data_IF_989901756851
#
_entry.id   IF_989901756851
#
_cell.length_a   1.000
_cell.length_b   1.000
_cell.length_c   1.000
_cell.angle_alpha   90.00
_cell.angle_beta   90.00
_cell.angle_gamma   90.00
#
_symmetry.space_group_name_H-M   'P 1'
#
loop_
_entity.id
_entity.type
_entity.pdbx_description
1 polymer ?
#
# COMPACT_ATOMS: atom_id res chain seq x y z
N UNK A 1 14.09 19.91 6.17
CA UNK A 1 15.10 19.79 4.85
C UNK A 1 16.56 19.59 5.17
N UNK A 2 17.15 19.95 5.56
CA UNK A 2 18.59 20.10 5.79
C UNK A 2 18.67 18.50 6.65
N UNK A 3 17.80 17.88 6.96
CA UNK A 3 18.01 16.12 7.76
C UNK A 3 17.77 15.20 6.64
N UNK A 4 17.17 15.32 5.59
CA UNK A 4 17.08 14.68 4.47
C UNK A 4 18.13 13.66 3.53
N UNK A 5 19.05 14.35 3.59
CA UNK A 5 20.43 13.12 2.82
C UNK A 5 20.79 12.15 4.19
N UNK A 6 20.61 13.01 5.60
CA UNK A 6 21.22 11.86 6.65
C UNK A 6 20.27 10.69 6.61
N UNK A 7 19.07 11.56 6.98
CA UNK A 7 18.38 10.41 6.92
C UNK A 7 17.79 9.34 5.70
N UNK A 8 18.49 9.41 4.72
CA UNK A 8 18.20 8.89 3.36
C UNK A 8 19.53 8.04 3.38
N UNK A 9 20.19 7.97 3.95
CA UNK A 9 21.57 7.48 4.67
C UNK A 9 21.25 6.45 5.74
N UNK A 10 20.69 6.60 6.90
CA UNK A 10 19.91 5.96 7.66
C UNK A 10 19.29 4.63 7.53
N UNK A 11 18.69 5.44 6.58
CA UNK A 11 17.34 4.89 6.14
C UNK A 11 17.78 3.04 4.93
N UNK A 12 19.15 3.31 4.02
CA UNK A 12 19.40 2.46 3.62
C UNK A 12 20.66 1.27 4.93
N UNK A 13 21.28 2.29 5.25
CA UNK A 13 21.65 1.70 6.59
C UNK A 13 21.15 0.43 7.30
N UNK A 14 20.07 1.09 7.84
CA UNK A 14 19.17 -0.02 8.41
C UNK A 14 18.37 -1.22 7.53
N UNK A 15 18.10 -0.67 6.13
CA UNK A 15 17.68 -1.89 5.02
C UNK A 15 19.02 -2.84 5.58
N UNK A 16 20.31 -2.42 4.82
CA UNK A 16 21.15 -3.08 4.84
C UNK A 16 21.67 -4.00 6.08
N UNK A 17 21.11 -3.90 7.43
CA UNK A 17 21.16 -4.27 8.82
C UNK A 17 20.53 -5.61 8.85
N UNK A 18 19.05 -5.75 7.80
CA UNK A 18 17.95 -6.55 7.44
C UNK A 18 17.10 -6.93 9.36
N UNK A 19 16.83 -8.21 9.48
CA UNK A 19 16.29 -8.31 10.78
C UNK A 19 14.64 -8.65 10.40
N UNK A 20 14.44 -8.39 9.35
CA UNK A 20 12.67 -7.51 8.94
C UNK A 20 12.10 -9.37 8.70
N UNK A 21 12.62 -10.20 8.71
CA UNK A 21 12.28 -11.71 8.73
C UNK A 21 11.64 -12.15 7.44
N UNK A 22 10.56 -12.42 7.06
CA UNK A 22 9.88 -12.76 5.65
C UNK A 22 9.19 -11.43 5.39
N UNK A 23 9.19 -10.39 5.89
CA UNK A 23 8.37 -9.09 6.06
C UNK A 23 8.44 -8.00 4.84
N UNK A 24 7.89 -8.02 3.96
CA UNK A 24 8.18 -7.05 2.58
C UNK A 24 8.89 -5.72 3.24
N UNK A 25 9.80 -5.26 2.49
CA UNK A 25 10.96 -4.09 3.04
C UNK A 25 10.26 -2.95 1.95
N UNK A 26 9.44 -1.95 2.48
CA UNK A 26 8.90 -0.79 1.00
C UNK A 26 9.47 0.36 1.73
N UNK A 27 10.09 1.17 0.79
CA UNK A 27 10.66 2.55 1.20
C UNK A 27 10.02 4.18 0.57
N UNK A 28 9.62 4.16 1.59
CA UNK A 28 8.61 5.67 0.73
C UNK A 28 9.34 6.74 0.81
N UNK A 29 9.63 7.24 -0.30
CA UNK A 29 10.69 8.11 -0.81
C UNK A 29 10.32 9.78 -1.22
N UNK A 30 10.80 10.54 -1.36
CA UNK A 30 10.40 11.98 -1.44
C UNK A 30 9.71 12.30 -2.79
N UNK A 31 8.88 13.19 -3.15
CA UNK A 31 8.64 13.55 -4.60
C UNK A 31 9.48 13.79 -5.36
N UNK A 32 9.19 12.88 -6.96
CA UNK A 32 10.31 13.27 -7.77
C UNK A 32 10.25 14.97 -8.51
N UNK A 33 9.32 15.23 -8.51
CA UNK A 33 9.63 16.92 -8.48
C UNK A 33 10.40 17.89 -7.44
N UNK A 34 10.96 17.09 -5.97
CA UNK A 34 12.10 17.63 -5.14
C UNK A 34 12.74 18.00 -5.53
N UNK A 35 13.67 18.52 -4.53
CA UNK A 35 14.89 18.08 -5.10
C UNK A 35 15.85 16.50 -4.18
N UNK A 36 15.12 15.65 -3.61
CA UNK A 36 15.17 14.78 -2.75
C UNK A 36 14.96 13.55 -3.67
N UNK A 37 14.04 13.36 -4.18
CA UNK A 37 13.43 12.51 -4.98
C UNK A 37 13.88 11.68 -5.39
N UNK A 38 14.99 12.19 -6.59
CA UNK A 38 15.53 11.62 -7.99
C UNK A 38 16.72 10.78 -6.87
N UNK A 39 17.51 11.63 -5.86
CA UNK A 39 18.67 10.46 -5.33
C UNK A 39 18.15 9.47 -4.05
N UNK A 40 17.13 9.71 -3.54
CA UNK A 40 16.02 8.92 -2.70
C UNK A 40 15.62 7.68 -4.08
N UNK A 41 15.25 8.24 -4.82
CA UNK A 41 14.94 6.74 -5.16
C UNK A 41 16.30 6.01 -6.15
N UNK A 42 17.50 6.67 -6.27
CA UNK A 42 18.68 5.73 -6.31
C UNK A 42 19.29 5.00 -5.53
N UNK A 43 19.29 5.61 -4.50
CA UNK A 43 19.40 4.51 -3.22
C UNK A 43 18.40 3.51 -2.69
N UNK A 44 17.31 3.99 -2.71
CA UNK A 44 16.43 2.93 -2.81
C UNK A 44 16.54 1.34 -3.85
N UNK A 45 16.91 1.91 -5.01
CA UNK A 45 17.18 1.24 -5.98
C UNK A 45 18.62 0.18 -5.82
N UNK A 46 19.45 0.67 -5.38
CA UNK A 46 20.37 0.00 -4.71
C UNK A 46 20.51 -0.74 -3.01
N UNK A 47 19.39 -0.43 -2.46
CA UNK A 47 18.93 -0.77 -0.96
C UNK A 47 18.90 -2.50 -0.60
N UNK A 48 19.22 -3.12 -1.90
CA UNK A 48 17.76 -4.19 -1.34
C UNK A 48 16.48 -4.63 -0.73
N UNK A 49 15.38 -3.24 -0.58
CA UNK A 49 14.49 -3.07 -0.63
C UNK A 49 13.39 -3.85 -1.44
N UNK A 50 12.59 -4.29 -0.89
CA UNK A 50 11.62 -5.08 -2.17
C UNK A 50 10.49 -3.85 -3.18
N UNK A 51 10.10 -3.08 -2.50
CA UNK A 51 9.19 -2.20 -3.17
C UNK A 51 9.81 -0.84 -2.89
N UNK A 52 9.70 0.23 -3.84
CA UNK A 52 9.71 2.00 -3.35
C UNK A 52 8.31 1.93 -3.67
N UNK A 53 7.68 3.39 -2.13
CA UNK A 53 6.44 3.94 -2.54
C UNK A 53 6.75 5.09 -2.65
N UNK A 54 5.74 5.72 -3.99
CA UNK A 54 5.94 6.86 -4.74
C UNK A 54 4.69 8.08 -4.23
N UNK A 55 5.07 9.26 -3.13
CA UNK A 55 3.63 9.69 -2.76
C UNK A 55 3.21 11.22 -4.23
N UNK A 56 2.24 11.27 -4.02
CA UNK A 56 1.77 11.95 -4.88
C UNK A 56 1.52 12.12 -6.26
N UNK A 57 1.20 10.49 -6.29
CA UNK A 57 0.92 9.77 -8.17
C UNK A 57 -0.27 10.35 -8.56
N UNK A 58 0.00 11.49 -9.74
CA UNK A 58 -1.47 12.21 -10.05
C UNK A 58 -1.18 11.63 -11.51
N UNK A 59 -0.35 11.14 -12.47
CA UNK A 59 -0.23 10.54 -13.56
C UNK A 59 0.19 9.77 -14.26
N UNK A 60 -0.05 8.54 -15.06
CA UNK A 60 0.93 7.48 -16.01
C UNK A 60 2.02 8.05 -15.88
N UNK A 61 2.48 8.76 -16.48
CA UNK A 61 3.58 9.10 -17.15
C UNK A 61 4.76 9.36 -15.73
N UNK A 62 4.38 9.69 -14.19
CA UNK A 62 5.37 9.29 -13.19
C UNK A 62 5.83 7.82 -13.08
N UNK A 63 4.90 6.88 -13.17
CA UNK A 63 5.58 5.83 -13.34
C UNK A 63 6.28 5.29 -14.56
N UNK A 64 5.96 5.64 -15.26
CA UNK A 64 6.73 5.49 -16.48
C UNK A 64 8.25 5.72 -16.55
N UNK A 65 8.42 7.40 -16.09
CA UNK A 65 9.74 7.98 -15.48
C UNK A 65 10.46 6.90 -14.63
N UNK A 66 9.42 6.71 -13.07
CA UNK A 66 10.13 6.28 -12.09
C UNK A 66 10.63 4.69 -12.78
N UNK A 67 9.80 3.85 -13.66
CA UNK A 67 10.32 2.39 -14.10
C UNK A 67 11.24 2.61 -15.06
N UNK A 68 11.35 3.29 -15.65
CA UNK A 68 12.90 3.75 -16.55
C UNK A 68 13.92 4.40 -15.75
N UNK A 69 13.63 5.20 -14.45
CA UNK A 69 14.64 5.34 -13.51
C UNK A 69 15.24 3.86 -12.71
N UNK A 70 14.38 3.05 -12.29
CA UNK A 70 14.56 2.48 -11.73
C UNK A 70 15.72 1.08 -12.54
N UNK A 71 14.87 1.05 -14.07
CA UNK A 71 16.13 0.44 -14.67
C UNK A 71 17.30 0.63 -14.96
N UNK A 72 17.63 2.09 -15.42
CA UNK A 72 19.07 3.12 -15.54
C UNK A 72 19.75 2.76 -14.19
N UNK A 73 19.16 2.64 -13.02
CA UNK A 73 20.14 2.21 -11.77
C UNK A 73 20.60 0.80 -11.29
N UNK A 74 20.09 -0.27 -12.20
CA UNK A 74 19.94 -1.63 -11.87
C UNK A 74 19.11 -2.43 -10.95
N UNK A 75 18.11 -1.37 -10.68
CA UNK A 75 17.33 -2.39 -9.57
C UNK A 75 16.95 -3.67 -9.92
N UNK A 76 16.83 -4.59 -9.16
CA UNK A 76 16.69 -5.60 -9.04
C UNK A 76 14.97 -5.86 -9.92
N UNK A 77 14.85 -6.77 -11.17
CA UNK A 77 13.78 -6.57 -12.06
C UNK A 77 12.28 -7.03 -11.34
N UNK A 78 12.58 -7.60 -10.12
CA UNK A 78 11.27 -8.24 -9.21
C UNK A 78 11.30 -6.95 -8.00
N UNK A 79 11.72 -5.70 -7.95
CA UNK A 79 11.59 -4.40 -7.44
C UNK A 79 10.24 -3.97 -7.76
N UNK A 80 9.07 -3.77 -6.88
CA UNK A 80 7.96 -3.31 -6.73
C UNK A 80 7.82 -1.65 -6.81
N UNK A 81 6.71 -1.24 -7.54
CA UNK A 81 6.48 -0.18 -7.44
C UNK A 81 5.00 0.25 -6.11
N UNK A 82 4.99 0.64 -5.02
CA UNK A 82 4.03 0.94 -4.68
C UNK A 82 3.72 2.39 -4.95
N UNK A 83 2.37 2.79 -4.77
CA UNK A 83 1.77 4.50 -5.18
C UNK A 83 0.64 4.90 -4.24
N UNK A 84 0.95 6.07 -3.50
CA UNK A 84 -0.25 6.80 -2.70
C UNK A 84 -0.86 7.64 -3.64
N UNK A 85 -2.21 7.16 -2.88
CA UNK A 85 -3.41 7.71 -3.47
C UNK A 85 -3.61 9.00 -2.74
N UNK A 86 -3.32 10.10 -2.73
CA UNK A 86 -3.39 11.08 -1.61
C UNK A 86 -3.79 12.48 -2.16
N UNK A 87 -4.01 12.66 -3.27
CA UNK A 87 -4.40 13.70 -3.97
C UNK A 87 -5.80 13.65 -4.45
N UNK A 88 -6.59 14.71 -4.92
CA UNK A 88 -7.66 14.58 -5.83
C UNK A 88 -7.65 14.25 -7.08
N UNK A 89 -6.27 14.62 -7.39
CA UNK A 89 -6.08 14.10 -9.13
C UNK A 89 -5.48 12.97 -9.30
N UNK A 90 -4.30 12.65 -8.66
CA UNK A 90 -4.12 10.69 -8.22
C UNK A 90 -5.50 9.96 -8.17
N UNK A 91 -6.35 10.21 -7.56
CA UNK A 91 -7.48 9.17 -7.38
C UNK A 91 -8.46 9.61 -8.64
N UNK A 92 -8.44 9.94 -8.87
CA UNK A 92 -9.32 10.63 -10.23
C UNK A 92 -8.85 9.78 -11.54
N UNK A 93 -7.51 10.09 -11.72
CA UNK A 93 -6.23 9.25 -12.52
C UNK A 93 -5.76 7.62 -12.19
N UNK A 94 -6.49 7.38 -11.06
CA UNK A 94 -5.97 6.06 -10.30
C UNK A 94 -6.40 4.79 -11.49
N UNK A 95 -7.50 5.02 -11.93
CA UNK A 95 -7.26 3.74 -13.07
C UNK A 95 -6.17 3.88 -14.11
N UNK A 96 -5.88 4.48 -14.58
CA UNK A 96 -4.82 4.98 -15.75
C UNK A 96 -3.72 5.16 -15.31
N UNK A 97 -3.32 5.18 -14.09
CA UNK A 97 -2.07 5.02 -13.57
C UNK A 97 -1.77 3.64 -13.47
N UNK A 98 -3.22 2.81 -12.45
CA UNK A 98 -2.99 1.21 -12.35
C UNK A 98 -2.36 0.56 -13.34
N UNK A 99 -2.83 0.82 -14.24
CA UNK A 99 -2.77 0.21 -15.95
C UNK A 99 -0.94 0.59 -16.44
N UNK A 100 -0.61 1.40 -16.15
CA UNK A 100 0.32 1.76 -16.97
C UNK A 100 1.82 1.20 -16.84
N UNK A 101 1.59 0.30 -15.56
CA UNK A 101 3.14 -0.49 -15.32
C UNK A 101 2.76 -1.31 -14.65
N UNK A 102 3.20 -2.97 -14.93
CA UNK A 102 3.03 -4.45 -14.07
C UNK A 102 4.19 -3.89 -13.10
N UNK A 103 4.90 -3.43 -13.22
CA UNK A 103 5.88 -3.16 -11.79
C UNK A 103 5.13 -2.56 -10.23
N UNK A 104 3.70 -1.81 -10.47
CA UNK A 104 2.87 -1.47 -9.21
C UNK A 104 2.24 -2.63 -8.83
N UNK A 105 1.91 -2.83 -7.55
CA UNK A 105 1.93 -4.34 -6.41
C UNK A 105 0.83 -3.47 -5.95
N UNK A 106 0.81 -2.47 -4.97
CA UNK A 106 0.25 -1.96 -3.91
C UNK A 106 -0.04 -0.99 -4.32
N UNK A 107 -1.51 0.16 -3.55
CA UNK A 107 -1.68 1.26 -3.31
C UNK A 107 -2.09 1.54 -1.83
N UNK A 108 -1.61 2.42 -1.72
CA UNK A 108 -1.87 3.46 0.08
C UNK A 108 -2.32 4.36 -0.24
N UNK A 109 -3.69 4.19 0.63
CA UNK A 109 -4.20 5.46 0.87
C UNK A 109 -3.51 6.70 1.60
N UNK A 110 -3.53 7.55 1.44
CA UNK A 110 -2.81 8.98 1.91
C UNK A 110 -4.06 9.89 2.62
N UNK A 111 -4.91 9.03 3.51
CA UNK A 111 -6.02 10.14 3.93
C UNK A 111 -6.04 11.41 4.19
N UNK A 112 -5.06 11.49 4.86
CA UNK A 112 -4.57 12.41 5.75
C UNK A 112 -4.21 14.19 4.61
N UNK A 113 -3.23 13.87 3.96
CA UNK A 113 -3.54 14.81 2.67
C UNK A 113 -4.40 15.00 1.48
N UNK A 114 -5.23 13.95 1.83
CA UNK A 114 -6.37 13.85 0.58
C UNK A 114 -7.67 14.37 1.13
N UNK A 115 -7.67 14.41 2.68
CA UNK A 115 -8.92 15.29 3.23
C UNK A 115 -8.35 17.01 3.32
N UNK A 116 -7.06 16.98 3.31
CA UNK A 116 -6.45 18.54 3.20
C UNK A 116 -6.60 19.09 1.93
N UNK A 117 -6.61 18.04 1.34
CA UNK A 117 -6.91 18.57 -0.94
C UNK A 117 -7.99 19.04 -0.90
N UNK A 118 -9.00 18.22 -0.10
CA UNK A 118 -10.19 18.12 -0.46
C UNK A 118 -11.09 19.54 0.58
N UNK A 119 -10.42 20.11 1.48
CA UNK A 119 -10.72 20.55 2.54
C UNK A 119 -11.43 20.34 3.18
N UNK A 120 -11.83 19.16 3.61
CA UNK A 120 -12.58 18.57 4.63
C UNK A 120 -12.19 18.25 6.15
N UNK A 121 -12.76 17.73 7.32
CA UNK A 121 -12.79 17.52 8.20
C UNK A 121 -13.46 16.23 8.16
N UNK A 122 -12.81 14.82 7.86
CA UNK A 122 -13.44 13.75 7.68
C UNK A 122 -14.19 13.00 9.05
N UNK A 123 -14.10 13.53 9.75
CA UNK A 123 -14.84 13.18 11.32
C UNK A 123 -14.59 11.77 11.46
N UNK A 124 -14.85 11.22 12.30
CA UNK A 124 -14.95 9.83 13.57
C UNK A 124 -15.16 8.88 12.01
N UNK A 125 -16.47 8.60 11.27
CA UNK A 125 -16.94 7.74 10.78
C UNK A 125 -16.34 7.65 9.26
N UNK A 126 -15.65 8.97 9.01
CA UNK A 126 -14.86 9.39 7.27
C UNK A 126 -15.53 9.46 6.34
N UNK A 127 -16.80 9.77 6.98
CA UNK A 127 -18.15 10.26 5.71
C UNK A 127 -17.94 10.61 4.32
N UNK A 128 -16.63 12.09 4.26
CA UNK A 128 -16.36 12.95 4.02
C UNK A 128 -15.62 12.26 2.36
N UNK A 129 -14.24 10.66 2.93
CA UNK A 129 -13.54 10.04 2.64
C UNK A 129 -14.50 9.14 1.22
N UNK A 130 -15.10 8.48 1.87
CA UNK A 130 -16.01 7.14 1.92
C UNK A 130 -15.83 6.84 0.29
N UNK A 131 -16.19 8.14 -0.64
CA UNK A 131 -16.44 8.22 -1.86
C UNK A 131 -14.92 7.66 -2.56
N UNK A 132 -13.81 8.27 -2.02
CA UNK A 132 -12.60 8.25 -2.79
C UNK A 132 -11.97 6.85 -2.32
N UNK A 133 -12.53 7.23 -0.72
CA UNK A 133 -11.95 5.45 -0.52
C UNK A 133 -12.65 4.16 -1.44
N UNK A 134 -13.91 3.94 -1.62
CA UNK A 134 -14.66 3.08 -2.33
C UNK A 134 -14.31 2.97 -3.82
N UNK A 135 -13.66 4.33 -4.17
CA UNK A 135 -13.19 4.06 -5.86
C UNK A 135 -12.08 3.95 -5.72
N UNK A 136 -11.06 3.80 -4.84
CA UNK A 136 -9.44 3.68 -5.15
C UNK A 136 -9.23 1.85 -4.85
N UNK A 137 -10.54 1.71 -3.81
CA UNK A 137 -10.91 -0.02 -4.05
C UNK A 137 -10.87 -0.25 -5.07
N UNK A 138 -12.00 -0.15 -5.86
CA UNK A 138 -12.33 -0.52 -6.98
C UNK A 138 -11.61 -0.56 -8.26
N UNK A 139 -10.55 0.71 -8.59
CA UNK A 139 -9.98 0.74 -9.43
C UNK A 139 -8.40 -0.41 -8.79
N UNK A 140 -8.45 -0.46 -7.34
CA UNK A 140 -7.24 -1.67 -7.31
C UNK A 140 -8.02 -3.29 -7.76
N UNK A 141 -9.40 -3.12 -7.31
CA UNK A 141 -9.44 -5.02 -7.99
C UNK A 141 -9.55 -4.46 -9.07
N UNK A 142 -9.93 -3.64 -10.08
CA UNK A 142 -10.10 -4.09 -11.47
C UNK A 142 -8.39 -4.29 -12.11
N UNK A 143 -7.01 -4.05 -11.56
CA UNK A 143 -6.35 -3.98 -11.68
C UNK A 143 -5.54 -5.49 -11.04
N UNK A 144 -6.90 -6.45 -9.79
CA UNK A 144 -5.57 -7.47 -9.52
C UNK A 144 -4.64 -7.15 -8.21
N UNK A 145 -5.07 -5.55 -7.67
CA UNK A 145 -3.61 -5.73 -7.39
C UNK A 145 -4.62 -4.79 -5.64
N UNK A 146 -3.68 -5.32 -4.56
CA UNK A 146 -3.39 -5.12 -3.03
C UNK A 146 -3.43 -3.30 -2.71
N UNK A 147 -4.65 -3.08 -1.73
CA UNK A 147 -4.73 -1.29 -1.52
C UNK A 147 -4.48 -1.54 0.36
N UNK A 148 -4.01 -0.80 0.65
CA UNK A 148 -3.97 -0.08 2.23
C UNK A 148 -4.49 0.85 2.34
N UNK A 149 -5.68 0.83 3.55
CA UNK A 149 -6.34 2.06 4.05
C UNK A 149 -5.55 3.25 4.77
N UNK A 150 -5.61 4.22 4.95
CA UNK A 150 -5.01 5.56 4.98
C UNK A 150 -4.76 5.33 7.17
N UNK A 151 -3.50 6.03 7.72
CA UNK A 151 -3.21 6.52 8.64
C UNK A 151 -4.09 6.43 9.50
N UNK A 152 -4.53 6.39 10.87
CA UNK A 152 -5.40 7.07 11.93
C UNK A 152 -4.40 7.33 13.23
N UNK A 153 -4.28 9.02 13.01
CA UNK A 153 -3.72 9.63 13.96
C UNK A 153 -3.62 9.48 15.57
N UNK A 154 -4.83 9.35 16.06
CA UNK A 154 -5.15 9.87 17.06
C UNK A 154 -4.67 8.04 17.67
N UNK A 155 -3.75 7.93 18.28
CA UNK A 155 -2.79 7.03 18.91
C UNK A 155 -3.82 6.46 20.55
N UNK A 156 -4.30 7.42 21.22
CA UNK A 156 -4.85 7.04 22.31
C UNK A 156 -6.61 7.06 21.96
N UNK A 157 -6.68 7.08 20.99
CA UNK A 157 -7.79 6.53 20.74
C UNK A 157 -8.04 4.97 20.29
N UNK A 158 -8.31 3.90 21.31
CA UNK A 158 -8.05 2.58 20.90
C UNK A 158 -9.57 2.09 19.80
N UNK A 159 -10.61 2.73 20.56
CA UNK A 159 -12.05 1.99 20.21
C UNK A 159 -12.51 2.91 18.53
N UNK A 160 -11.92 4.33 18.61
CA UNK A 160 -11.57 4.86 17.38
C UNK A 160 -10.92 4.13 15.81
N UNK A 161 -9.85 3.82 16.44
CA UNK A 161 -8.78 2.70 15.71
C UNK A 161 -9.27 1.93 15.09
N UNK A 162 -10.20 0.90 16.38
CA UNK A 162 -10.42 -0.45 15.87
C UNK A 162 -11.91 -0.35 14.96
N UNK A 163 -12.53 0.74 15.14
CA UNK A 163 -14.25 1.07 14.25
C UNK A 163 -13.14 1.31 12.36
N UNK A 164 -12.50 2.71 12.94
CA UNK A 164 -12.00 2.79 11.32
C UNK A 164 -10.90 1.44 10.66
N UNK A 165 -11.00 0.79 11.66
CA UNK A 165 -9.65 -0.95 11.01
C UNK A 165 -11.28 -1.66 10.04
N UNK A 166 -12.15 -1.88 10.92
CA UNK A 166 -13.62 -2.30 10.68
C UNK A 166 -14.07 -1.64 9.65
N UNK A 167 -14.53 -0.49 9.36
CA UNK A 167 -14.57 0.07 8.19
C UNK A 167 -13.91 -0.04 7.19
N UNK A 168 -12.44 -0.04 7.38
CA UNK A 168 -11.46 -0.60 5.96
C UNK A 168 -11.90 -1.60 5.81
N UNK A 169 -12.11 -2.77 6.43
CA UNK A 169 -12.16 -4.33 5.94
C UNK A 169 -13.26 -4.52 4.95
N UNK A 170 -14.46 -3.41 5.64
CA UNK A 170 -15.71 -3.56 5.10
C UNK A 170 -15.76 -3.08 3.68
N UNK A 171 -15.24 -2.11 3.43
CA UNK A 171 -14.37 -1.26 2.35
C UNK A 171 -13.92 -2.16 1.41
N UNK A 172 -13.56 -3.17 2.07
CA UNK A 172 -12.07 -4.40 1.09
C UNK A 172 -10.80 -3.75 0.76
N UNK A 173 -10.46 -2.92 2.14
CA UNK A 173 -9.19 -2.79 1.61
C UNK A 173 -8.59 -4.48 2.90
N UNK A 174 -7.18 -4.62 1.97
CA UNK A 174 -6.56 -5.76 2.65
C UNK A 174 -5.72 -5.40 3.77
N UNK A 175 -5.20 -3.94 4.26
CA UNK A 175 -4.82 -3.83 5.62
C UNK A 175 -5.05 -2.09 5.90
N UNK A 176 -4.25 -1.80 6.54
CA UNK A 176 -4.11 -0.50 6.91
C UNK A 176 -2.22 0.11 7.18
N UNK A 177 -2.10 1.17 6.85
CA UNK A 177 -1.03 1.69 7.39
C UNK A 177 -0.83 2.24 9.02
N UNK A 178 0.04 1.78 9.35
CA UNK A 178 0.17 2.18 10.76
C UNK A 178 1.42 2.91 10.88
N UNK A 179 1.12 3.78 12.19
CA UNK A 179 2.22 4.92 12.84
C UNK A 179 2.68 4.59 13.93
N UNK A 180 1.87 3.64 14.62
CA UNK A 180 2.46 3.29 16.06
C UNK A 180 1.96 1.80 16.57
N UNK A 181 3.14 1.62 17.16
CA UNK A 181 3.21 -0.17 17.53
C UNK A 181 2.09 -0.62 17.99
N UNK A 182 1.17 -0.19 18.59
CA UNK A 182 0.01 -0.43 19.97
C UNK A 182 -0.67 -0.72 18.63
N UNK A 183 -1.03 -0.11 17.47
CA UNK A 183 -2.00 -0.54 16.28
C UNK A 183 -1.94 -1.67 15.51
N UNK A 184 -0.78 -2.37 16.20
CA UNK A 184 -0.92 -3.44 14.80
C UNK A 184 -1.75 -4.90 15.60
N UNK A 185 -1.77 -5.12 16.68
CA UNK A 185 -2.30 -6.10 17.22
C UNK A 185 -3.48 -6.19 17.11
N UNK A 186 -4.33 -4.86 16.81
CA UNK A 186 -6.17 -4.48 16.51
C UNK A 186 -5.99 -4.89 14.72
N UNK A 187 -5.21 -4.18 14.50
CA UNK A 187 -4.67 -4.43 12.86
C UNK A 187 -4.56 -5.76 12.35
N UNK A 188 -3.76 -6.34 12.72
CA UNK A 188 -3.63 -8.18 12.20
C UNK A 188 -5.37 -8.95 12.93
N UNK A 189 -5.74 -8.53 14.00
CA UNK A 189 -7.01 -9.25 14.59
C UNK A 189 -7.65 -8.57 13.21
N UNK A 190 -8.42 -7.65 13.11
CA UNK A 190 -9.18 -7.27 11.74
C UNK A 190 -9.01 -7.35 10.76
N UNK A 191 -7.34 -7.43 10.30
CA UNK A 191 -7.62 -8.20 8.61
C UNK A 191 -6.49 -9.01 7.99
N UNK A 192 -6.53 -9.81 9.87
CA UNK A 192 -6.00 -11.11 9.59
C UNK A 192 -7.12 -12.06 8.81
N UNK A 193 -6.66 -13.09 9.05
CA UNK A 193 -7.64 -14.07 8.32
C UNK A 193 -7.77 -15.26 9.17
N UNK A 194 -8.28 -15.46 10.35
CA UNK A 194 -8.64 -16.64 11.47
C UNK A 194 -8.36 -17.89 10.88
N UNK A 195 -7.60 -18.56 11.83
CA UNK A 195 -7.37 -20.12 11.33
C UNK A 195 -8.11 -20.98 11.32
N UNK A 196 -9.53 -20.95 11.88
CA UNK A 196 -11.01 -21.63 11.48
C UNK A 196 -10.96 -21.32 9.98
N UNK A 197 -11.11 -20.27 9.72
CA UNK A 197 -11.28 -19.84 7.89
C UNK A 197 -10.48 -20.21 7.12
N UNK A 198 -8.98 -20.32 7.65
CA UNK A 198 -7.81 -20.69 7.29
C UNK A 198 -8.19 -22.30 6.68
N UNK A 199 -8.55 -23.03 7.74
CA UNK A 199 -8.70 -24.05 7.72
C UNK A 199 -10.18 -24.84 6.83
N UNK A 200 -11.10 -24.11 6.97
CA UNK A 200 -12.21 -24.60 6.27
C UNK A 200 -12.12 -24.27 4.75
N UNK A 201 -11.30 -23.59 4.44
CA UNK A 201 -11.05 -22.71 2.98
C UNK A 201 -10.07 -23.73 2.30
N UNK A 202 -9.17 -24.29 3.38
CA UNK A 202 -8.02 -25.41 2.59
C UNK A 202 -8.79 -26.81 2.40
N UNK A 203 -9.79 -26.89 2.88
CA UNK A 203 -10.29 -28.06 3.25
C UNK A 203 -11.78 -28.41 1.96
N UNK A 204 -12.09 -26.79 2.09
CA UNK A 204 -12.66 -26.75 0.34
C UNK A 204 -12.11 -27.01 -0.76
N UNK A 205 -10.76 -26.24 -0.59
CA UNK A 205 -9.94 -26.48 -1.87
C UNK A 205 -9.72 -28.08 -2.25
N UNK A 206 -9.11 -28.64 -1.00
CA UNK A 206 -8.91 -30.20 -1.32
C UNK A 206 -9.99 -31.07 -1.49
N UNK A 207 -10.94 -30.87 -1.09
CA UNK A 207 -12.28 -31.24 -1.91
C UNK A 207 -12.52 -30.85 -3.34
N UNK A 208 -12.39 -29.65 -3.96
CA UNK A 208 -12.53 -29.36 -5.33
C UNK A 208 -11.51 -29.97 -5.74
N UNK A 209 -10.16 -29.99 -5.45
CA UNK A 209 -9.14 -30.96 -6.30
C UNK A 209 -9.77 -31.93 -6.23
N UNK A 210 -9.62 -33.07 -5.58
CA UNK A 210 -10.05 -34.48 -5.35
C UNK A 210 -11.48 -34.26 -6.45
N UNK A 211 -12.03 -33.63 -6.33
CA UNK A 211 -13.68 -33.40 -7.42
C UNK A 211 -13.25 -33.36 -8.86
N UNK A 212 -12.18 -32.54 -8.97
CA UNK A 212 -12.16 -32.35 -10.20
C UNK A 212 -11.00 -33.20 -10.85
N UNK A 213 -10.13 -34.13 -10.11
CA UNK A 213 -9.44 -35.12 -10.85
C UNK A 213 -10.22 -36.26 -11.21
N UNK A 214 -11.98 -36.35 -10.48
CA UNK A 214 -12.99 -37.46 -10.79
C UNK A 214 -13.49 -37.05 -11.71
N UNK A 215 -13.32 -36.05 -12.28
CA UNK A 215 -13.98 -35.49 -13.48
C UNK A 215 -15.60 -34.90 -13.18
N UNK A 216 -15.59 -34.53 -12.07
CA UNK A 216 -16.86 -34.31 -11.22
C UNK A 216 -17.06 -32.92 -11.05
N UNK A 217 -17.84 -31.82 -12.05
CA UNK A 217 -17.68 -30.27 -11.85
C UNK A 217 -18.13 -29.81 -10.58
N UNK A 218 -18.55 -30.45 -9.70
CA UNK A 218 -19.62 -30.70 -8.08
C UNK A 218 -19.21 -31.36 -7.16
N UNK A 219 -18.56 -30.17 -6.08
CA UNK A 219 -18.48 -30.45 -4.94
C UNK A 219 -18.61 -30.72 -4.12
#
# INVERSE_FOLDING_TARGET
>A
PEAKPTARTAVIERVAVGGFGPREVVIRINGLDTAWGIDDLRAVAASGADAVLLPKVEDPAMLSRTAALLDRQNAPAGMKIWVMAETPRGVLALQSILASSDRIAVIVMGTADLARALRIDPGPDRSGLLPALSHCVLAARAQGLDILDGIFSDIGDHPGFRAACLQGKALGFDGKSLIHPGQIDTTNEIFGVPDAQAEAARELVSAWEAAAKRGSGIA
#
